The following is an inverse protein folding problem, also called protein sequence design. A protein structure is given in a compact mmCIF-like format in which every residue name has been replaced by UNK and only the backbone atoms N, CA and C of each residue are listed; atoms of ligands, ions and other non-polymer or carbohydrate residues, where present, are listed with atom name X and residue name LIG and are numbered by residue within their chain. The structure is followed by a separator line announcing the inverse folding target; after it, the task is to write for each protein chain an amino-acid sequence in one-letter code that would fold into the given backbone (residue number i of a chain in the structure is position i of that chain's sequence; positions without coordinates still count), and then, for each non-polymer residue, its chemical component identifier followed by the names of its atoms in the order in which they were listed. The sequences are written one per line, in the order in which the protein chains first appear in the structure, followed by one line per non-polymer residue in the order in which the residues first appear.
data_IF_708393485415
#
_entry.id   IF_708393485415
#
_cell.length_a   1.000
_cell.length_b   1.000
_cell.length_c   1.000
_cell.angle_alpha   90.00
_cell.angle_beta   90.00
_cell.angle_gamma   90.00
#
_symmetry.space_group_name_H-M   'P 1'
#
loop_
_entity.id
_entity.type
_entity.pdbx_description
1 polymer ?
#
# COMPACT_ATOMS: atom_id res chain seq x y z
N UNK A 1 -20.36 13.73 -28.44
CA UNK A 1 -18.83 13.55 -28.11
C UNK A 1 -18.62 14.23 -26.71
N UNK A 2 -18.45 13.35 -24.99
CA UNK A 2 -18.09 13.92 -23.91
C UNK A 2 -16.63 13.87 -24.19
N UNK A 3 -15.77 15.06 -23.70
CA UNK A 3 -14.48 15.00 -23.45
C UNK A 3 -14.24 14.20 -22.35
N UNK A 4 -13.45 13.36 -22.38
CA UNK A 4 -13.32 12.28 -21.04
C UNK A 4 -11.97 13.55 -20.74
N UNK A 5 -12.24 14.46 -19.46
CA UNK A 5 -10.91 14.68 -18.96
C UNK A 5 -10.17 13.57 -18.46
N UNK A 6 -9.22 13.44 -18.55
CA UNK A 6 -8.18 12.27 -18.01
C UNK A 6 -7.60 13.40 -16.83
N UNK A 7 -8.17 13.23 -16.04
CA UNK A 7 -7.10 14.09 -14.78
C UNK A 7 -5.60 13.68 -14.62
N UNK A 8 -4.90 14.53 -14.95
CA UNK A 8 -3.58 14.17 -14.83
C UNK A 8 -3.32 13.94 -13.72
N UNK A 9 -2.39 13.40 -13.44
CA UNK A 9 -1.15 12.38 -12.76
C UNK A 9 -1.26 13.50 -11.29
N UNK A 10 -1.98 13.13 -10.43
CA UNK A 10 -1.58 13.86 -9.14
C UNK A 10 -1.14 12.93 -8.01
N UNK A 11 0.03 11.55 -8.13
CA UNK A 11 1.07 10.95 -7.49
C UNK A 11 1.79 11.48 -6.46
N UNK A 12 1.64 12.55 -5.60
CA UNK A 12 2.26 12.98 -4.60
C UNK A 12 2.89 11.45 -4.01
N UNK A 13 4.05 11.73 -5.14
CA UNK A 13 5.26 10.52 -4.54
C UNK A 13 5.55 10.15 -3.21
N UNK A 14 5.13 9.01 -2.85
CA UNK A 14 5.07 8.98 -1.26
C UNK A 14 6.59 7.96 -1.54
N UNK A 15 8.08 8.27 -0.16
CA UNK A 15 8.91 7.67 -0.38
C UNK A 15 8.31 6.03 0.07
N UNK A 16 7.28 5.38 0.91
CA UNK A 16 7.36 4.15 0.68
C UNK A 16 6.85 3.60 -0.14
N UNK A 17 6.24 4.07 -0.95
CA UNK A 17 5.84 3.72 -2.51
C UNK A 17 7.03 3.11 -2.90
N UNK A 18 7.86 3.88 -3.33
CA UNK A 18 9.04 4.01 -3.94
C UNK A 18 10.22 2.55 -3.21
N UNK A 19 10.01 3.09 -2.30
CA UNK A 19 10.67 1.74 -1.39
C UNK A 19 9.96 0.01 -1.35
N UNK A 20 8.67 0.09 -2.07
CA UNK A 20 8.11 -1.44 -2.21
C UNK A 20 8.19 -1.22 -3.35
N UNK A 21 8.38 -0.32 -4.55
CA UNK A 21 7.53 -1.02 -6.24
C UNK A 21 7.90 -2.38 -6.38
N UNK A 22 9.38 -3.14 -5.68
CA UNK A 22 9.80 -3.80 -6.49
C UNK A 22 8.98 -5.42 -5.95
N UNK A 23 7.92 -5.52 -4.86
CA UNK A 23 6.83 -6.43 -4.84
C UNK A 23 5.95 -5.94 -4.45
N UNK A 24 5.75 -4.66 -5.33
CA UNK A 24 3.93 -3.84 -5.85
C UNK A 24 3.09 -5.02 -6.56
N UNK A 25 3.44 -5.81 -7.31
CA UNK A 25 2.90 -7.16 -8.05
C UNK A 25 2.85 -8.10 -7.23
N UNK A 26 3.93 -8.46 -6.50
CA UNK A 26 4.17 -9.66 -5.80
C UNK A 26 2.56 -9.72 -4.39
N UNK A 27 2.86 -8.80 -3.95
CA UNK A 27 2.05 -8.83 -2.52
C UNK A 27 0.83 -8.23 -3.23
N UNK A 28 -0.78 -9.24 -2.00
CA UNK A 28 -1.89 -8.76 -2.05
C UNK A 28 -2.00 -7.37 -1.17
N UNK A 29 -1.94 -6.14 -1.45
CA UNK A 29 -2.27 -5.05 -0.82
C UNK A 29 -3.43 -4.87 -0.31
N UNK A 30 -4.59 -5.74 -1.02
CA UNK A 30 -6.15 -5.84 -0.24
C UNK A 30 -6.27 -6.09 1.08
N UNK A 31 -5.55 -7.93 0.76
CA UNK A 31 -5.17 -8.37 1.98
C UNK A 31 -3.97 -7.26 3.22
N UNK A 32 -3.53 -7.19 3.25
CA UNK A 32 -2.79 -6.10 3.69
C UNK A 32 -3.27 -5.30 4.74
N UNK A 33 -4.39 -4.05 3.74
CA UNK A 33 -5.40 -3.49 4.37
C UNK A 33 -6.51 -4.11 5.40
N UNK A 34 -6.61 -5.12 5.26
CA UNK A 34 -7.81 -5.43 5.88
C UNK A 34 -7.14 -6.38 7.02
N UNK A 35 -6.28 -7.06 6.88
CA UNK A 35 -5.76 -8.32 7.90
C UNK A 35 -4.97 -7.67 8.95
N UNK A 36 -4.25 -6.16 9.31
CA UNK A 36 -3.56 -5.61 9.77
C UNK A 36 -4.11 -4.26 10.22
N UNK A 37 -4.86 -3.60 9.36
CA UNK A 37 -5.42 -2.17 9.17
C UNK A 37 -6.44 -2.11 9.71
N UNK A 38 -7.27 -3.40 9.26
CA UNK A 38 -8.93 -3.07 9.28
C UNK A 38 -9.56 -2.08 8.63
N UNK A 39 -8.74 -1.77 7.23
CA UNK A 39 -9.46 -1.05 6.77
C UNK A 39 -9.61 -1.32 5.03
N UNK A 40 -10.34 -1.00 4.16
CA UNK A 40 -10.28 -1.34 2.66
C UNK A 40 -8.96 -0.90 1.99
N UNK A 41 -9.04 -1.65 1.15
CA UNK A 41 -8.29 -1.65 -0.08
C UNK A 41 -7.46 -0.11 -0.76
N UNK A 42 -8.39 0.78 -0.90
CA UNK A 42 -8.31 2.13 -1.70
C UNK A 42 -7.76 2.91 -0.17
N UNK A 43 -7.77 3.05 0.92
CA UNK A 43 -7.02 3.39 2.27
C UNK A 43 -6.32 3.35 1.86
N UNK A 44 -5.54 2.12 1.77
CA UNK A 44 -4.21 1.79 1.77
C UNK A 44 -3.59 2.50 0.51
N UNK A 45 -4.44 2.09 -0.96
CA UNK A 45 -3.56 2.76 -2.08
C UNK A 45 -3.47 4.27 -2.24
N UNK A 46 -4.45 5.10 -1.32
CA UNK A 46 -4.36 6.30 -0.71
C UNK A 46 -2.79 6.77 -0.09
N UNK A 47 -3.21 6.00 1.22
CA UNK A 47 -1.52 6.24 1.95
C UNK A 47 -0.18 5.73 1.12
N UNK A 48 -0.16 4.94 0.46
CA UNK A 48 0.68 4.76 -0.84
C UNK A 48 1.13 6.36 -1.58
N UNK A 49 -0.17 6.16 -2.17
CA UNK A 49 -0.17 7.70 -2.80
C UNK A 49 0.32 8.88 -1.97
N UNK A 50 0.46 9.01 -0.71
CA UNK A 50 0.43 10.24 0.10
C UNK A 50 -0.43 11.07 -0.01
N UNK A 51 -1.87 10.22 -0.42
CA UNK A 51 -3.08 11.46 -0.13
C UNK A 51 -4.03 10.89 1.34
N UNK A 52 -4.43 11.87 1.65
CA UNK A 52 -5.53 12.10 2.86
C UNK A 52 -6.55 11.74 2.47
N UNK A 53 -7.56 11.21 3.29
CA UNK A 53 -8.74 10.90 2.89
C UNK A 53 -10.00 11.68 2.43
N UNK A 54 -9.26 12.93 2.44
CA UNK A 54 -9.82 14.31 2.01
C UNK A 54 -9.12 15.17 1.01
N UNK A 55 -8.15 14.00 0.23
CA UNK A 55 -7.49 14.74 -0.71
C UNK A 55 -5.87 15.30 -0.74
N UNK A 56 -5.92 15.81 0.69
CA UNK A 56 -4.76 16.63 1.31
C UNK A 56 -3.72 16.00 1.08
N UNK A 57 -2.41 16.27 1.64
CA UNK A 57 -1.39 15.49 2.05
C UNK A 57 -1.33 14.79 2.90
N UNK A 58 -1.33 13.26 2.40
CA UNK A 58 -1.46 12.47 3.77
C UNK A 58 0.07 11.22 3.78
N UNK A 59 -0.84 10.37 4.14
CA UNK A 59 0.56 9.06 4.22
C UNK A 59 0.34 8.45 5.71
N UNK A 60 1.27 7.37 5.61
CA UNK A 60 1.54 6.45 6.71
C UNK A 60 2.46 7.54 8.10
N UNK A 61 1.76 7.26 9.43
CA UNK A 61 1.84 7.85 10.37
C UNK A 61 2.72 6.46 10.73
N UNK A 62 3.74 7.21 11.85
CA UNK A 62 5.04 6.48 12.03
C UNK A 62 4.44 5.03 12.46
N UNK A 63 3.70 4.97 13.59
CA UNK A 63 2.55 3.94 13.68
C UNK A 63 2.20 3.05 12.92
N UNK A 64 1.66 3.77 11.86
CA UNK A 64 1.36 2.96 10.58
C UNK A 64 2.29 2.54 9.53
N UNK A 65 3.62 2.87 9.44
CA UNK A 65 5.02 2.61 9.18
C UNK A 65 5.15 1.00 10.04
N UNK A 66 5.25 1.14 11.15
CA UNK A 66 5.49 0.45 12.06
C UNK A 66 4.42 -0.83 11.92
N UNK A 67 3.59 -0.48 11.58
CA UNK A 67 2.71 -1.89 11.23
C UNK A 67 2.55 -2.34 9.84
N UNK A 68 2.92 -1.59 9.11
CA UNK A 68 3.46 -1.97 7.20
C UNK A 68 4.54 -2.92 7.55
N UNK A 69 5.55 -2.31 8.14
CA UNK A 69 6.46 -3.24 8.09
C UNK A 69 6.63 -4.51 8.95
N UNK A 70 5.86 -5.00 9.88
CA UNK A 70 5.32 -6.09 10.58
C UNK A 70 4.34 -6.81 9.48
N UNK A 71 3.78 -6.28 8.75
CA UNK A 71 2.93 -7.00 7.90
C UNK A 71 4.06 -7.58 6.88
N UNK A 72 4.97 -7.18 6.00
CA UNK A 72 5.44 -7.05 4.72
C UNK A 72 6.64 -8.45 5.81
N UNK A 73 7.08 -7.95 6.83
CA UNK A 73 7.96 -9.23 7.41
C UNK A 73 6.93 -10.80 7.55
N UNK A 74 5.87 -10.03 7.88
CA UNK A 74 4.87 -11.47 8.60
C UNK A 74 4.79 -12.12 6.31
N UNK A 75 4.49 -11.10 5.93
CA UNK A 75 4.56 -11.79 4.31
C UNK A 75 5.40 -12.75 3.73
N UNK A 76 6.57 -12.16 3.98
CA UNK A 76 7.65 -12.26 3.98
C UNK A 76 8.31 -14.09 4.24
N UNK A 77 7.86 -14.13 5.77
CA UNK A 77 8.44 -15.08 6.39
C UNK A 77 7.04 -16.34 5.87
N UNK A 78 5.84 -16.03 5.46
CA UNK A 78 4.59 -16.66 5.26
C UNK A 78 5.38 -17.25 4.07
N UNK A 79 5.61 -16.76 2.97
CA UNK A 79 6.15 -17.22 1.48
C UNK A 79 7.37 -18.09 1.88
N UNK A 80 8.71 -17.75 2.71
CA UNK A 80 9.38 -18.33 3.05
C UNK A 80 8.79 -19.89 3.58
N UNK A 81 7.80 -19.73 4.65
CA UNK A 81 7.63 -21.07 4.99
C UNK A 81 6.63 -22.24 4.27
N UNK A 82 6.62 -21.37 3.06
CA UNK A 82 5.75 -22.00 2.03
C UNK A 82 6.69 -22.75 1.14
N UNK A 83 7.92 -22.36 0.47
CA UNK A 83 8.81 -22.58 -0.15
C UNK A 83 9.61 -24.16 0.95
N UNK A 84 9.95 -23.75 1.87
CA UNK A 84 9.82 -25.02 2.48
C UNK A 84 9.27 -26.23 2.83
N UNK A 85 7.59 -26.21 2.43
CA UNK A 85 7.17 -27.22 2.86
C UNK A 85 6.57 -27.93 1.71
N UNK A 86 7.78 -27.30 0.44
CA UNK A 86 7.73 -28.18 -0.96
C UNK A 86 8.81 -28.75 -1.35
#
# INVERSE_FOLDING_TARGET
MKIIKQNDDQTKDSAVKQRIQDIQMLVSWREIAHTYFGKSASWLYYKLDGIDGNGGVGGFTEEEKTMLRGALCEVANRIRAAADRI
#
